data_IF_048708618814
#
_entry.id   IF_048708618814
#
_cell.length_a   1.000
_cell.length_b   1.000
_cell.length_c   1.000
_cell.angle_alpha   90.00
_cell.angle_beta   90.00
_cell.angle_gamma   90.00
#
_symmetry.space_group_name_H-M   'P 1'
#
loop_
_entity.id
_entity.type
_entity.pdbx_description
1 polymer ?
#
# COMPACT_ATOMS: atom_id res chain seq x y z
N UNK A 1 0.57 8.91 22.23
CA UNK A 1 2.24 8.72 22.56
C UNK A 1 2.42 9.92 20.88
N UNK A 2 3.30 11.20 20.48
CA UNK A 2 3.74 11.16 19.43
C UNK A 2 4.59 11.08 19.21
N UNK A 3 4.87 10.43 17.81
CA UNK A 3 6.28 10.44 17.52
C UNK A 3 7.34 11.34 17.45
N UNK A 4 8.44 11.54 18.58
CA UNK A 4 8.64 12.72 18.83
C UNK A 4 9.57 13.44 17.19
N UNK A 5 9.45 14.23 16.72
CA UNK A 5 9.77 14.88 15.42
C UNK A 5 11.35 14.61 15.57
N UNK A 6 12.02 14.82 16.03
CA UNK A 6 13.63 14.25 15.48
C UNK A 6 13.80 12.94 15.35
N UNK A 7 12.60 11.59 15.89
CA UNK A 7 12.82 10.27 15.07
C UNK A 7 11.91 10.38 14.07
N UNK A 8 11.07 10.87 13.85
CA UNK A 8 9.95 11.02 12.25
C UNK A 8 10.97 10.95 11.12
N UNK A 9 11.65 11.69 11.07
CA UNK A 9 12.76 12.38 9.74
C UNK A 9 13.26 11.17 9.89
N UNK A 10 13.86 10.73 10.70
CA UNK A 10 14.93 9.71 10.78
C UNK A 10 13.78 8.39 9.93
N UNK A 11 13.12 7.95 10.37
CA UNK A 11 12.10 6.90 10.32
C UNK A 11 11.77 7.41 8.39
N UNK A 12 11.45 8.38 8.36
CA UNK A 12 10.98 8.66 7.00
C UNK A 12 11.80 8.01 5.58
N UNK A 13 13.12 9.03 6.54
CA UNK A 13 14.21 8.59 5.56
C UNK A 13 14.90 6.92 5.16
N UNK A 14 14.27 6.64 5.95
CA UNK A 14 14.90 4.66 6.15
C UNK A 14 13.54 4.48 4.79
N UNK A 15 12.27 4.92 5.21
CA UNK A 15 11.42 4.32 4.08
C UNK A 15 11.32 5.19 2.96
N UNK A 16 11.90 6.22 2.89
CA UNK A 16 12.13 6.25 1.37
C UNK A 16 13.61 5.97 0.98
N UNK A 17 14.59 5.54 1.37
CA UNK A 17 15.85 4.68 1.33
C UNK A 17 15.45 3.72 0.92
N UNK A 18 13.97 2.42 1.31
CA UNK A 18 13.94 1.40 1.25
C UNK A 18 13.37 1.46 -0.22
N UNK A 19 12.20 2.08 -0.17
CA UNK A 19 11.32 2.48 -1.67
C UNK A 19 12.30 2.62 -2.71
N UNK A 20 13.29 3.63 -2.77
CA UNK A 20 14.46 3.55 -4.10
C UNK A 20 15.48 2.72 -4.35
N UNK A 21 15.14 1.97 -3.27
CA UNK A 21 16.38 0.35 -3.26
C UNK A 21 15.46 -0.48 -4.06
N UNK A 22 14.11 -0.66 -3.38
CA UNK A 22 13.01 -1.86 -4.39
C UNK A 22 12.52 -1.54 -5.34
N UNK A 23 12.26 0.14 -5.96
CA UNK A 23 12.37 0.58 -7.25
C UNK A 23 13.71 0.02 -7.73
N UNK A 24 14.54 0.37 -7.73
CA UNK A 24 15.90 -0.10 -8.64
C UNK A 24 16.19 -1.61 -8.82
N UNK A 25 15.67 -2.17 -7.83
CA UNK A 25 15.70 -3.95 -8.08
C UNK A 25 14.63 -4.38 -8.90
N UNK A 26 13.61 -3.43 -8.58
CA UNK A 26 11.80 -3.82 -9.64
C UNK A 26 11.94 -3.74 -10.83
N UNK A 27 11.99 -2.41 -11.46
CA UNK A 27 12.17 -1.65 -12.50
C UNK A 27 12.66 -2.74 -13.75
N UNK A 28 13.61 -3.22 -13.45
CA UNK A 28 14.20 -3.95 -14.64
C UNK A 28 13.12 -5.31 -15.04
N UNK A 29 12.56 -5.77 -14.39
CA UNK A 29 12.11 -6.77 -14.72
C UNK A 29 10.73 -6.90 -14.87
N UNK A 30 10.04 -5.78 -14.58
CA UNK A 30 8.65 -4.79 -15.49
C UNK A 30 8.27 -4.86 -16.65
N UNK A 31 7.56 -5.98 -17.19
CA UNK A 31 7.25 -5.86 -18.92
C UNK A 31 9.03 -6.77 -19.51
N UNK A 32 9.64 -7.55 -18.53
CA UNK A 32 10.54 -8.09 -19.36
C UNK A 32 10.45 -9.64 -20.42
N UNK A 33 8.64 -9.90 -19.96
CA UNK A 33 7.86 -10.72 -20.60
C UNK A 33 7.54 -11.85 -19.49
N UNK A 34 6.35 -12.77 -19.43
CA UNK A 34 6.70 -13.72 -18.97
C UNK A 34 7.45 -15.10 -19.45
N UNK A 35 8.77 -15.28 -19.48
CA UNK A 35 8.68 -17.03 -20.21
C UNK A 35 8.00 -17.75 -19.54
N UNK A 36 7.08 -17.71 -20.44
CA UNK A 36 6.03 -19.32 -20.18
C UNK A 36 6.51 -20.36 -20.41
N UNK A 37 7.30 -20.97 -19.54
CA UNK A 37 7.41 -22.33 -18.60
C UNK A 37 6.91 -22.27 -17.29
N UNK A 38 5.41 -22.78 -17.21
CA UNK A 38 5.43 -23.04 -16.05
C UNK A 38 5.83 -24.41 -15.24
N UNK A 39 6.79 -23.92 -13.97
CA UNK A 39 6.81 -24.99 -13.24
C UNK A 39 7.79 -24.88 -11.94
N UNK A 40 8.51 -23.63 -12.01
CA UNK A 40 9.20 -23.46 -11.00
C UNK A 40 9.04 -21.92 -10.33
N UNK A 41 9.22 -21.81 -8.84
CA UNK A 41 9.11 -21.02 -8.09
C UNK A 41 10.04 -19.39 -8.40
N UNK A 42 9.65 -19.66 -9.79
CA UNK A 42 11.01 -18.39 -10.07
C UNK A 42 10.50 -17.58 -11.58
N UNK A 43 9.07 -16.76 -11.43
CA UNK A 43 8.84 -16.06 -12.39
C UNK A 43 9.79 -14.94 -12.07
N UNK A 44 9.74 -13.70 -13.12
CA UNK A 44 9.99 -12.56 -12.90
C UNK A 44 9.69 -11.55 -11.93
N UNK A 45 8.25 -12.06 -11.34
CA UNK A 45 7.71 -11.09 -10.24
C UNK A 45 8.31 -11.98 -8.84
N UNK A 46 8.17 -12.88 -8.87
CA UNK A 46 8.49 -13.94 -7.47
C UNK A 46 10.25 -13.53 -7.88
N UNK A 47 11.09 -13.50 -8.19
CA UNK A 47 12.64 -12.46 -8.45
C UNK A 47 12.76 -11.15 -8.11
N UNK A 48 11.78 -10.51 -8.86
CA UNK A 48 11.58 -9.34 -8.16
C UNK A 48 11.04 -8.94 -6.61
N UNK A 49 10.56 -9.76 -6.09
CA UNK A 49 9.81 -9.56 -4.98
C UNK A 49 11.09 -9.62 -4.17
N UNK A 50 11.02 -11.04 -3.96
CA UNK A 50 12.30 -11.65 -3.19
C UNK A 50 13.53 -11.06 -3.26
N UNK A 51 13.97 -10.12 -4.24
CA UNK A 51 15.29 -9.73 -4.34
C UNK A 51 15.14 -8.28 -3.66
N UNK A 52 13.68 -7.88 -4.27
CA UNK A 52 13.82 -6.23 -3.39
C UNK A 52 12.86 -6.62 -1.55
N UNK A 53 12.58 -7.45 -1.49
CA UNK A 53 12.39 -7.81 -0.28
C UNK A 53 14.26 -7.76 0.74
N UNK A 54 15.12 -8.92 0.27
CA UNK A 54 15.82 -8.48 0.66
C UNK A 54 16.90 -7.33 0.76
N UNK A 55 16.84 -6.60 -0.73
CA UNK A 55 17.46 -5.10 -0.37
C UNK A 55 17.00 -3.96 0.95
N UNK A 56 15.60 -3.74 0.50
CA UNK A 56 14.56 -3.11 1.44
C UNK A 56 15.15 -3.56 3.07
N UNK A 57 14.39 -5.02 3.22
CA UNK A 57 15.61 -5.37 5.02
C UNK A 57 17.17 -4.99 5.23
N UNK A 58 18.08 -5.16 3.98
CA UNK A 58 19.22 -4.75 4.49
C UNK A 58 19.37 -3.07 4.99
N UNK A 59 18.71 -2.57 4.01
CA UNK A 59 18.81 -0.74 4.25
C UNK A 59 18.02 -0.68 5.73
N UNK A 60 16.77 -1.23 5.91
CA UNK A 60 16.20 -1.23 7.21
C UNK A 60 17.31 -1.36 8.44
N UNK A 61 17.67 -2.77 8.38
CA UNK A 61 18.74 -3.47 9.67
C UNK A 61 19.86 -2.47 9.42
N UNK A 62 20.19 -1.88 8.66
CA UNK A 62 21.89 -0.70 8.48
C UNK A 62 21.14 0.46 9.45
N UNK A 63 19.70 0.87 9.17
CA UNK A 63 19.25 2.35 9.76
C UNK A 63 18.83 2.29 11.08
N UNK A 64 18.06 1.03 11.27
CA UNK A 64 16.96 0.89 12.69
C UNK A 64 17.14 -1.10 13.01
N UNK A 65 18.62 -1.15 13.37
CA UNK A 65 18.97 -2.55 13.82
C UNK A 65 17.86 -3.08 15.04
N UNK A 66 17.15 -2.11 15.78
CA UNK A 66 16.49 -2.17 16.69
C UNK A 66 15.34 -2.54 15.98
N UNK A 67 14.77 -2.18 15.00
CA UNK A 67 13.60 -2.54 14.68
C UNK A 67 13.19 -3.76 14.07
N UNK A 68 11.76 -4.39 14.38
CA UNK A 68 11.61 -5.82 13.48
C UNK A 68 11.07 -5.60 12.15
N UNK A 69 11.41 -6.50 11.27
CA UNK A 69 10.78 -6.23 9.91
C UNK A 69 9.81 -7.90 9.41
N UNK A 70 8.41 -7.22 8.93
CA UNK A 70 7.38 -8.32 8.67
C UNK A 70 7.71 -8.52 7.08
N UNK A 71 7.55 -9.39 6.16
CA UNK A 71 7.89 -9.24 5.00
C UNK A 71 6.52 -9.77 4.36
N UNK A 72 5.98 -9.89 2.90
CA UNK A 72 5.45 -11.15 2.71
C UNK A 72 6.49 -12.01 2.13
N UNK A 73 7.34 -12.22 1.69
CA UNK A 73 7.44 -13.12 0.93
C UNK A 73 8.82 -13.95 2.31
N UNK A 74 9.62 -13.24 3.07
CA UNK A 74 10.19 -13.66 4.57
C UNK A 74 9.73 -13.69 5.53
N UNK A 75 8.38 -13.11 6.16
CA UNK A 75 8.00 -13.35 7.14
C UNK A 75 8.46 -12.49 8.04
N UNK A 76 8.13 -12.55 9.61
CA UNK A 76 9.18 -11.60 10.54
C UNK A 76 10.60 -12.53 10.53
N UNK A 77 11.26 -11.72 10.74
CA UNK A 77 12.76 -11.78 10.89
C UNK A 77 12.83 -12.44 12.82
N UNK A 78 12.42 -11.30 13.27
CA UNK A 78 12.72 -11.44 15.18
C UNK A 78 11.77 -10.49 15.91
N UNK A 79 11.25 -10.66 16.56
CA UNK A 79 10.38 -9.93 17.54
C UNK A 79 10.94 -7.91 17.84
N UNK A 80 10.29 -7.69 17.58
CA UNK A 80 10.97 -5.91 17.20
C UNK A 80 10.47 -5.18 18.29
N UNK A 81 9.75 -6.01 19.43
CA UNK A 81 9.45 -5.12 21.10
C UNK A 81 8.37 -3.76 19.98
N UNK A 82 8.71 -2.66 20.55
CA UNK A 82 7.41 -1.52 20.03
C UNK A 82 7.41 -0.95 18.31
N UNK A 83 8.65 -0.97 17.76
CA UNK A 83 8.57 -1.06 16.14
C UNK A 83 8.73 -2.03 15.34
N UNK A 84 7.88 -2.15 14.19
CA UNK A 84 8.00 -3.16 13.14
C UNK A 84 7.41 -2.54 12.13
N UNK A 85 8.31 -2.42 10.73
CA UNK A 85 8.92 -2.50 9.84
C UNK A 85 7.48 -3.52 9.32
N UNK A 86 6.68 -2.91 8.44
CA UNK A 86 5.83 -4.01 7.20
C UNK A 86 6.13 -3.60 6.38
N UNK A 87 6.91 -4.43 5.04
CA UNK A 87 7.29 -4.21 3.96
C UNK A 87 6.41 -5.44 3.04
N UNK A 88 6.06 -5.21 1.21
CA UNK A 88 5.36 -5.29 0.39
C UNK A 88 5.87 -5.22 -1.37
N UNK A 89 6.72 -5.78 -1.80
CA UNK A 89 7.73 -4.86 -3.12
C UNK A 89 6.89 -4.86 -3.91
N UNK A 90 6.25 -5.90 -3.95
CA UNK A 90 4.98 -5.60 -5.35
C UNK A 90 3.63 -6.47 -5.04
N UNK A 91 3.43 -5.05 -4.34
CA UNK A 91 1.26 -5.03 -4.14
C UNK A 91 1.18 -5.00 -5.65
N UNK A 92 -0.02 -5.76 -5.85
CA UNK A 92 -0.87 -5.61 -7.25
C UNK A 92 0.07 -6.70 -8.03
N UNK A 93 0.92 -7.77 -7.61
CA UNK A 93 1.14 -9.05 -8.51
C UNK A 93 0.64 -9.11 -10.34
N UNK A 94 -0.72 -9.30 -9.99
CA UNK A 94 -1.10 -9.30 -11.32
C UNK A 94 -1.22 -8.39 -12.07
N UNK A 95 -1.17 -6.94 -12.01
CA UNK A 95 -0.83 -6.15 -12.19
C UNK A 95 0.33 -5.88 -12.98
N UNK A 96 1.70 -6.21 -12.05
CA UNK A 96 2.44 -5.99 -12.32
C UNK A 96 3.16 -7.40 -13.79
N UNK A 97 2.86 -8.54 -13.43
CA UNK A 97 2.76 -9.51 -14.58
C UNK A 97 1.82 -9.10 -16.15
N UNK A 98 0.91 -8.64 -16.05
CA UNK A 98 0.53 -7.97 -17.28
C UNK A 98 0.57 -6.52 -17.64
N UNK A 99 1.86 -6.39 -16.77
CA UNK A 99 2.38 -5.35 -17.75
C UNK A 99 1.74 -3.52 -17.59
N UNK A 100 1.08 -3.52 -16.25
CA UNK A 100 0.17 -2.60 -15.88
C UNK A 100 0.83 -1.73 -15.10
N UNK A 101 1.51 -0.73 -15.02
CA UNK A 101 1.93 0.34 -13.78
C UNK A 101 1.00 0.87 -12.93
N UNK A 102 0.31 0.03 -12.24
CA UNK A 102 -0.83 0.05 -11.10
C UNK A 102 -0.50 -1.10 -10.28
N UNK A 103 0.53 -1.47 -9.50
CA UNK A 103 0.99 -2.29 -8.70
C UNK A 103 1.86 -1.27 -8.10
N UNK A 104 2.57 -1.64 -6.94
CA UNK A 104 3.17 -0.62 -6.33
C UNK A 104 4.19 -1.38 -5.13
N UNK A 105 5.22 -0.62 -4.34
CA UNK A 105 5.84 -0.94 -3.35
C UNK A 105 5.47 -0.39 -1.79
N UNK A 106 4.93 -1.14 -1.34
CA UNK A 106 4.09 -0.72 0.28
C UNK A 106 5.60 -0.98 1.30
N UNK A 107 5.36 0.36 2.13
CA UNK A 107 6.44 -0.07 3.12
C UNK A 107 5.95 1.31 4.37
N UNK A 108 5.27 0.29 5.16
CA UNK A 108 4.41 0.68 7.14
C UNK A 108 5.96 0.20 7.80
N UNK A 109 5.49 1.65 8.92
CA UNK A 109 5.91 1.25 10.73
C UNK A 109 4.78 1.26 11.06
N UNK A 110 4.27 0.08 11.96
CA UNK A 110 3.63 -0.16 13.02
C UNK A 110 4.40 0.47 14.13
N UNK A 111 3.96 0.62 15.30
CA UNK A 111 4.02 1.31 16.66
C UNK A 111 2.90 0.31 17.32
N UNK A 112 3.53 -0.18 18.06
CA UNK A 112 2.72 -1.11 19.02
C UNK A 112 1.46 -1.73 18.48
N UNK A 113 1.67 -2.31 16.64
CA UNK A 113 0.92 -2.90 16.23
C UNK A 113 -0.05 -2.26 15.14
N UNK A 114 0.15 -0.31 14.89
CA UNK A 114 -0.91 0.40 14.97
C UNK A 114 0.32 1.34 13.54
N UNK A 115 -0.64 1.56 12.48
CA UNK A 115 0.45 1.92 11.64
C UNK A 115 0.65 3.60 12.03
N UNK A 116 2.06 4.02 11.71
CA UNK A 116 2.14 5.39 12.09
C UNK A 116 2.68 6.08 11.09
N UNK A 117 3.24 5.22 10.12
CA UNK A 117 4.02 5.58 8.73
C UNK A 117 3.80 4.83 7.90
N UNK A 118 3.43 5.13 6.27
CA UNK A 118 3.28 4.13 5.28
C UNK A 118 3.42 5.51 3.90
N UNK A 119 4.16 4.28 2.99
CA UNK A 119 4.78 4.87 1.83
C UNK A 119 3.79 3.44 0.83
N UNK A 120 3.68 4.32 -0.45
CA UNK A 120 3.17 3.84 -1.50
C UNK A 120 4.02 4.32 -2.87
N UNK A 121 5.07 3.35 -3.53
CA UNK A 121 5.68 3.89 -4.42
C UNK A 121 5.21 3.27 -5.73
N UNK A 122 5.27 3.67 -6.61
CA UNK A 122 5.00 3.40 -8.48
C UNK A 122 6.35 3.33 -8.90
N UNK A 123 6.94 2.52 -8.74
CA UNK A 123 8.56 2.84 -9.09
C UNK A 123 8.96 2.89 -10.25
N UNK A 124 7.67 2.57 -11.28
CA UNK A 124 7.82 2.65 -13.32
C UNK A 124 7.13 4.63 -13.54
N UNK A 125 6.40 4.32 -12.76
CA UNK A 125 5.99 6.46 -13.08
C UNK A 125 6.86 6.97 -12.01
N UNK A 126 7.00 6.79 -11.26
CA UNK A 126 7.52 7.50 -10.36
C UNK A 126 7.18 8.17 -8.94
N UNK A 127 5.63 7.76 -9.28
CA UNK A 127 4.71 8.06 -8.41
C UNK A 127 4.77 7.45 -6.77
N UNK A 128 5.05 8.69 -5.30
CA UNK A 128 4.71 8.42 -4.28
C UNK A 128 4.16 8.88 -3.41
N UNK A 129 3.37 8.60 -2.70
CA UNK A 129 2.39 8.69 -1.49
C UNK A 129 3.44 8.41 -0.09
N UNK A 130 3.23 9.58 0.77
CA UNK A 130 3.80 9.54 2.00
C UNK A 130 2.86 10.13 3.11
N UNK A 131 2.17 9.04 3.48
CA UNK A 131 1.93 9.22 5.30
C UNK A 131 2.57 9.27 6.55
N UNK A 132 2.36 10.04 7.40
CA UNK A 132 2.40 10.14 9.09
C UNK A 132 1.97 10.41 9.39
N UNK A 133 1.35 9.71 10.80
CA UNK A 133 0.81 10.16 11.70
C UNK A 133 0.66 11.59 11.93
N UNK A 134 -0.17 12.44 12.11
CA UNK A 134 -0.26 14.00 12.97
C UNK A 134 0.69 14.83 11.32
N UNK A 135 0.71 14.24 10.69
CA UNK A 135 0.91 15.37 9.03
C UNK A 135 0.14 14.78 8.13
N UNK A 136 0.06 16.34 7.45
CA UNK A 136 -0.46 15.58 6.00
C UNK A 136 0.49 14.91 5.25
N UNK A 137 -0.38 14.34 3.80
CA UNK A 137 0.08 12.91 3.27
C UNK A 137 0.82 13.85 2.14
N UNK A 138 2.12 13.54 1.91
CA UNK A 138 2.98 14.03 0.91
C UNK A 138 2.38 13.15 -0.44
N UNK A 139 2.47 13.90 -1.75
CA UNK A 139 2.44 13.21 -2.90
C UNK A 139 4.09 14.04 -3.97
N UNK A 140 4.69 13.47 -4.53
CA UNK A 140 5.13 13.52 -5.48
C UNK A 140 4.99 12.75 -7.21
N UNK A 141 5.66 13.03 -7.94
CA UNK A 141 5.80 12.31 -9.00
C UNK A 141 7.01 13.08 -10.12
N UNK A 142 8.25 11.98 -9.62
CA UNK A 142 9.61 12.35 -10.30
C UNK A 142 9.84 11.82 -11.24
N UNK A 143 9.06 11.02 -12.23
CA UNK A 143 9.68 10.44 -13.58
C UNK A 143 8.60 11.66 -14.51
N UNK A 144 7.43 12.16 -14.08
CA UNK A 144 6.73 12.88 -15.07
C UNK A 144 6.16 13.63 -14.46
N UNK A 145 6.84 15.15 -14.60
CA UNK A 145 6.61 16.58 -13.93
C UNK A 145 5.34 16.94 -13.87
N UNK A 146 4.32 16.44 -15.17
CA UNK A 146 3.06 16.88 -15.62
C UNK A 146 1.45 15.85 -14.86
N UNK A 147 2.37 15.00 -14.26
CA UNK A 147 1.55 14.00 -13.29
C UNK A 147 1.36 14.76 -11.73
N UNK A 148 0.21 15.50 -11.92
CA UNK A 148 0.26 16.89 -10.61
C UNK A 148 -0.75 16.22 -9.82
N UNK A 149 -0.81 16.36 -8.09
CA UNK A 149 -2.37 15.95 -7.41
C UNK A 149 -1.57 16.27 -5.85
N UNK A 150 -2.99 17.44 -5.78
CA UNK A 150 -2.25 17.89 -4.05
C UNK A 150 -3.54 16.74 -3.31
N UNK A 151 -2.85 15.88 -2.16
CA UNK A 151 -3.15 15.05 -1.15
C UNK A 151 -4.21 15.30 -0.72
N UNK A 152 -5.41 15.31 -0.44
CA UNK A 152 -7.58 15.79 -0.23
C UNK A 152 -8.02 14.45 -0.25
N UNK A 153 -8.32 13.98 0.58
CA UNK A 153 -9.91 13.10 -0.17
C UNK A 153 -11.10 14.10 -0.91
N UNK A 154 -11.84 13.99 -1.14
CA UNK A 154 -12.59 14.42 -2.26
C UNK A 154 -13.95 14.57 -1.12
N UNK A 155 -14.64 15.43 -0.96
CA UNK A 155 -15.88 15.82 -0.05
C UNK A 155 -16.57 15.10 -0.92
N UNK A 156 -17.60 13.70 -0.98
CA UNK A 156 -18.26 13.54 -1.44
C UNK A 156 -19.44 13.55 -1.11
N UNK A 157 -21.19 14.01 -0.91
CA UNK A 157 -21.80 15.04 -0.47
C UNK A 157 -23.25 13.85 -0.16
N UNK A 158 -23.23 12.88 -1.10
CA UNK A 158 -24.02 11.98 -1.47
C UNK A 158 -23.44 10.43 -2.05
N UNK A 159 -23.73 9.33 -1.79
CA UNK A 159 -23.12 8.13 -2.24
C UNK A 159 -23.42 7.69 -3.75
N UNK A 160 -24.31 8.14 -4.20
CA UNK A 160 -24.60 8.33 -5.58
C UNK A 160 -23.70 8.98 -6.57
N UNK A 161 -22.99 9.60 -6.12
CA UNK A 161 -21.43 10.46 -6.48
C UNK A 161 -20.25 10.17 -6.53
N UNK A 162 -20.54 8.90 -5.55
CA UNK A 162 -19.06 8.31 -5.27
C UNK A 162 -18.64 7.40 -6.43
N UNK A 163 -17.16 7.60 -6.60
CA UNK A 163 -16.58 6.57 -7.38
C UNK A 163 -15.79 4.96 -6.39
N UNK A 164 -16.43 4.14 -6.49
CA UNK A 164 -15.96 3.03 -5.90
C UNK A 164 -14.91 2.32 -6.31
N UNK A 165 -14.21 2.04 -6.04
CA UNK A 165 -12.72 0.85 -6.34
C UNK A 165 -13.03 -0.32 -5.57
N UNK A 166 -12.42 -2.08 -6.49
CA UNK A 166 -12.15 -2.59 -5.73
C UNK A 166 -11.26 -3.22 -6.68
N UNK A 167 -10.00 -4.39 -6.15
CA UNK A 167 -8.69 -5.00 -6.67
C UNK A 167 -9.59 -5.55 -7.70
N UNK A 168 -9.93 -6.78 -7.54
CA UNK A 168 -11.14 -7.27 -8.17
C UNK A 168 -12.73 -8.27 -7.64
N UNK A 169 -13.76 -8.59 -8.96
CA UNK A 169 -14.25 -9.29 -8.15
C UNK A 169 -14.76 -10.62 -7.77
N UNK A 170 -13.42 -11.81 -7.65
CA UNK A 170 -13.24 -12.48 -7.55
C UNK A 170 -12.79 -12.24 -5.31
N UNK A 171 -12.00 -11.13 -4.95
CA UNK A 171 -11.53 -10.61 -4.12
C UNK A 171 -13.10 -10.35 -3.24
N UNK A 172 -13.86 -10.03 -3.75
CA UNK A 172 -15.00 -10.33 -3.08
C UNK A 172 -15.73 -11.32 -2.57
N UNK A 173 -15.51 -12.26 -3.74
CA UNK A 173 -15.64 -13.49 -3.85
C UNK A 173 -15.59 -14.57 -2.52
N UNK A 174 -14.27 -13.72 -2.01
CA UNK A 174 -13.37 -14.55 -0.52
C UNK A 174 -14.02 -13.95 0.57
N UNK A 175 -14.51 -13.23 0.43
CA UNK A 175 -15.76 -12.99 1.75
C UNK A 175 -17.01 -11.98 1.42
N UNK A 176 -18.06 -13.31 1.30
CA UNK A 176 -19.14 -13.02 0.30
C UNK A 176 -20.33 -11.84 1.29
N UNK A 177 -20.70 -11.11 1.15
CA UNK A 177 -21.56 -10.40 1.96
C UNK A 177 -22.94 -9.51 1.35
N UNK A 178 -23.84 -9.41 1.86
CA UNK A 178 -24.86 -9.14 1.23
C UNK A 178 -24.82 -7.02 0.79
N UNK A 179 -23.45 -6.87 1.97
CA UNK A 179 -23.59 -5.15 1.78
C UNK A 179 -22.61 -4.86 0.84
N UNK A 180 -21.90 -5.49 0.40
CA UNK A 180 -21.03 -5.20 -0.88
C UNK A 180 -21.75 -5.09 -2.44
N UNK A 181 -22.98 -5.87 -2.30
CA UNK A 181 -24.36 -5.80 -3.15
C UNK A 181 -24.81 -4.45 -3.28
N UNK A 182 -25.19 -4.01 -1.92
CA UNK A 182 -26.13 -2.82 -1.46
C UNK A 182 -25.11 -1.84 -1.34
N UNK A 183 -23.62 -2.18 -1.25
CA UNK A 183 -23.14 -0.49 -1.79
C UNK A 183 -22.95 -0.18 -3.29
N UNK A 184 -22.41 -1.01 -3.95
CA UNK A 184 -22.32 -1.12 -5.96
C UNK A 184 -23.18 -0.68 -6.15
N UNK A 185 -24.45 -0.71 -5.60
CA UNK A 185 -25.99 -0.48 -6.71
C UNK A 185 -26.32 1.05 -6.05
N UNK A 186 -25.43 1.50 -4.86
CA UNK A 186 -26.18 2.91 -4.65
C UNK A 186 -24.74 3.94 -5.08
N UNK A 187 -23.39 3.96 -5.03
CA UNK A 187 -22.70 4.29 -5.48
C UNK A 187 -22.83 4.40 -7.11
N UNK A 188 -22.12 6.09 -7.71
CA UNK A 188 -22.15 6.31 -9.23
C UNK A 188 -21.82 5.43 -10.12
N UNK A 189 -20.66 4.77 -9.83
CA UNK A 189 -19.48 3.66 -10.44
C UNK A 189 -18.96 2.66 -9.61
N UNK A 190 -18.47 1.35 -10.20
CA UNK A 190 -17.88 0.91 -9.73
C UNK A 190 -16.46 0.46 -10.80
N UNK A 191 -15.25 0.79 -9.91
CA UNK A 191 -14.39 0.39 -11.32
C UNK A 191 -12.96 -0.47 -10.33
N UNK A 192 -12.58 -1.22 -11.86
CA UNK A 192 -11.73 -2.51 -10.68
C UNK A 192 -10.25 -2.30 -11.14
N UNK A 193 -8.85 -3.21 -10.33
CA UNK A 193 -7.99 -3.13 -10.26
C UNK A 193 -7.04 -1.87 -9.30
N UNK A 194 -6.48 -2.05 -9.11
CA UNK A 194 -5.67 -0.86 -8.65
C UNK A 194 -4.72 -1.08 -7.83
N UNK A 195 -5.22 -2.24 -7.14
CA UNK A 195 -4.65 -2.75 -5.58
C UNK A 195 -3.98 -0.97 -4.60
N UNK A 196 -2.74 -0.84 -4.10
CA UNK A 196 -2.71 0.07 -3.85
C UNK A 196 -2.65 1.25 -3.46
N UNK A 197 -2.59 1.51 -5.62
CA UNK A 197 -2.67 2.32 -6.54
C UNK A 197 -3.78 3.58 -6.36
N UNK A 198 -4.86 2.55 -5.84
CA UNK A 198 -6.49 3.26 -6.14
C UNK A 198 -6.38 3.87 -4.56
N UNK A 199 -5.82 3.25 -3.54
CA UNK A 199 -5.86 3.82 -2.15
C UNK A 199 -5.00 5.41 -2.73
N UNK A 200 -3.66 5.25 -3.24
CA UNK A 200 -3.11 6.61 -3.70
C UNK A 200 -4.16 7.63 -4.15
N UNK A 201 -4.96 7.06 -5.46
CA UNK A 201 -6.17 8.26 -6.21
C UNK A 201 -7.02 8.11 -5.30
N UNK A 202 -7.64 7.73 -3.70
CA UNK A 202 -7.96 8.08 -3.39
C UNK A 202 -7.59 9.45 -2.63
N UNK A 203 -6.28 8.87 -1.57
CA UNK A 203 -5.79 10.34 -1.50
C UNK A 203 -5.80 11.51 -1.92
N UNK A 204 -5.61 11.48 -3.43
CA UNK A 204 -5.47 12.39 -4.11
C UNK A 204 -7.43 12.94 -4.49
N UNK A 205 -7.73 11.92 -3.90
CA UNK A 205 -9.36 12.58 -4.18
C UNK A 205 -9.95 12.34 -5.89
N UNK A 206 -9.67 11.11 -6.26
CA UNK A 206 -9.86 10.60 -7.55
C UNK A 206 -11.05 9.45 -7.35
N UNK A 207 -10.94 8.75 -6.29
CA UNK A 207 -11.94 7.96 -5.41
C UNK A 207 -12.00 8.13 -4.66
N UNK A 208 -13.20 7.91 -4.57
CA UNK A 208 -14.05 7.99 -3.04
C UNK A 208 -14.38 6.99 -2.00
N UNK A 209 -14.73 5.49 -2.45
CA UNK A 209 -14.50 4.48 -1.54
C UNK A 209 -13.74 3.71 -2.18
N UNK A 210 -13.09 2.92 -1.47
CA UNK A 210 -12.59 1.22 -1.95
C UNK A 210 -12.77 0.49 -0.52
N UNK A 211 -13.47 -0.87 -0.98
CA UNK A 211 -13.92 -1.97 -0.08
C UNK A 211 -13.62 -2.72 -0.61
N UNK A 212 -12.64 -3.70 0.10
CA UNK A 212 -11.90 -4.87 -0.01
C UNK A 212 -11.58 -5.82 0.98
N UNK A 213 -11.33 -7.13 0.98
CA UNK A 213 -11.46 -7.64 1.94
C UNK A 213 -9.89 -9.59 1.27
N UNK A 214 -9.71 -10.24 2.47
CA UNK A 214 -8.71 -10.88 2.02
C UNK A 214 -7.22 -10.71 2.48
N UNK A 215 -7.31 -9.64 2.64
CA UNK A 215 -5.75 -8.61 3.06
C UNK A 215 -4.89 -8.81 3.71
N UNK A 216 -3.70 -9.11 3.69
CA UNK A 216 -2.89 -9.33 4.38
C UNK A 216 -1.97 -7.56 4.92
N UNK A 217 -1.49 -8.21 6.41
CA UNK A 217 -0.94 -7.05 6.69
C UNK A 217 -0.39 -5.51 6.01
N UNK A 218 0.52 -6.95 4.85
CA UNK A 218 2.01 -6.02 4.36
C UNK A 218 1.16 -5.41 3.45
N UNK A 219 -0.48 -5.82 2.74
CA UNK A 219 -1.13 -4.85 1.48
C UNK A 219 -2.03 -3.87 1.92
N UNK A 220 -2.59 -3.53 3.52
CA UNK A 220 -2.73 -2.35 3.76
C UNK A 220 -2.64 -1.75 5.11
N UNK A 221 -1.31 -2.18 5.70
CA UNK A 221 -0.64 -1.16 6.47
C UNK A 221 0.11 0.46 6.19
N UNK A 222 0.60 0.34 5.07
CA UNK A 222 1.02 1.27 4.64
C UNK A 222 -0.19 2.18 3.75
N UNK A 223 -1.32 1.75 3.96
CA UNK A 223 -2.18 2.75 3.12
C UNK A 223 -2.95 3.28 4.21
N UNK A 224 -2.69 2.79 5.61
CA UNK A 224 -3.24 3.99 6.71
C UNK A 224 -3.52 5.12 6.97
N UNK A 225 -2.07 5.34 6.75
CA UNK A 225 -1.46 6.54 7.24
C UNK A 225 -1.41 7.60 5.81
N UNK A 226 -1.34 6.92 4.96
CA UNK A 226 -1.27 7.74 3.61
C UNK A 226 -3.11 8.49 3.17
N UNK A 227 -3.73 7.53 3.45
CA UNK A 227 -5.00 8.31 3.36
C UNK A 227 -5.74 9.06 4.38
N UNK A 228 -5.12 8.85 5.62
CA UNK A 228 -5.98 9.30 7.03
C UNK A 228 -5.00 10.72 6.89
N UNK A 229 -3.75 10.87 6.45
CA UNK A 229 -3.31 11.97 6.09
C UNK A 229 -3.84 12.65 5.16
N UNK A 230 -4.25 12.29 4.29
CA UNK A 230 -4.88 13.08 3.08
C UNK A 230 -6.25 13.57 3.51
N UNK A 231 -6.72 12.97 4.87
CA UNK A 231 -7.94 13.75 5.35
C UNK A 231 -9.11 12.74 5.33
N UNK A 232 -9.11 11.49 4.68
CA UNK A 232 -9.68 10.63 4.14
C UNK A 232 -9.82 9.52 5.86
N UNK A 233 -9.85 8.61 5.90
CA UNK A 233 -10.33 7.43 6.81
C UNK A 233 -9.76 5.81 6.22
N UNK A 234 -9.52 4.83 7.11
CA UNK A 234 -9.59 3.35 7.06
C UNK A 234 -9.90 2.48 8.11
N UNK A 235 -10.68 1.33 7.85
CA UNK A 235 -10.82 1.00 8.75
C UNK A 235 -11.41 -0.33 8.20
N UNK A 236 -11.25 -1.18 8.97
CA UNK A 236 -12.72 -2.53 8.90
C UNK A 236 -13.65 -2.29 8.58
N UNK A 237 -14.72 -3.67 7.94
CA UNK A 237 -15.43 -3.26 7.42
C UNK A 237 -17.13 -2.99 8.90
N UNK A 238 -16.34 -3.32 10.14
CA UNK A 238 -16.94 -3.11 11.34
C UNK A 238 -16.72 -1.48 11.54
N UNK A 239 -16.06 -0.68 10.89
CA UNK A 239 -15.81 0.49 11.43
C UNK A 239 -14.75 1.03 12.38
N UNK A 240 -14.20 -0.19 12.93
CA UNK A 240 -13.00 -0.23 14.17
C UNK A 240 -11.47 0.37 13.25
N UNK A 241 -10.74 0.79 13.29
CA UNK A 241 -9.39 1.04 13.16
C UNK A 241 -8.54 -0.12 12.91
N UNK A 242 -7.58 -0.47 11.80
CA UNK A 242 -6.67 -1.17 11.71
C UNK A 242 -6.05 -1.66 12.55
N UNK A 243 -5.29 -2.28 13.10
CA UNK A 243 -4.61 -3.51 13.85
C UNK A 243 -4.06 -4.58 13.15
N UNK A 244 -2.43 -4.84 13.80
CA UNK A 244 -1.85 -5.88 13.69
C UNK A 244 -2.11 -7.08 13.33
N UNK A 245 -3.78 -7.33 14.09
CA UNK A 245 -4.51 -8.30 14.43
C UNK A 245 -5.47 -8.12 13.62
N UNK A 246 -6.09 -7.36 12.96
CA UNK A 246 -7.67 -7.09 11.75
C UNK A 246 -7.30 -8.29 11.04
N UNK A 247 -8.32 -8.30 10.42
CA UNK A 247 -9.29 -9.46 9.70
C UNK A 247 -8.75 -9.63 8.46
N UNK A 248 -8.08 -8.36 8.04
CA UNK A 248 -8.26 -8.41 6.26
C UNK A 248 -9.40 -7.82 5.65
N UNK A 249 -10.48 -7.39 6.19
CA UNK A 249 -11.41 -6.73 5.82
C UNK A 249 -10.75 -4.77 6.08
N UNK A 250 -11.41 -4.37 4.55
CA UNK A 250 -10.76 -2.98 4.61
C UNK A 250 -11.65 -2.03 3.72
N UNK A 251 -12.26 -0.84 4.64
CA UNK A 251 -12.81 0.49 3.91
C UNK A 251 -11.95 1.58 3.65
N UNK A 252 -11.86 2.33 2.66
CA UNK A 252 -11.60 3.93 2.65
C UNK A 252 -12.22 4.27 2.38
N UNK A 253 -12.54 5.69 3.11
CA UNK A 253 -13.17 6.62 2.37
C UNK A 253 -12.55 7.98 2.59
#
# INVERSE_FOLDING_TARGET
MTVSLHDADRLLAAAEAAADVAGCVIRPFFRMGVAADDKSDESPVTIADRTAERAMRAVLAERLPEHAVLGEEFGLERDGGRYCWVIDPVDGTRAFLTGRPIFGTLIALLEDGVPVLGVIDQPVTGERWIGVRGRPTRYESRHEPRWGGVPGTRRCGAIGLAELSCTSPEMIAGAPTPHWAALSRQVKRVTWGGDCYAYGLLALGQIDVIAECTMKIWDWAALVPVVEGAGGRVTDWHGQALHAGSDGTVLAV
#
